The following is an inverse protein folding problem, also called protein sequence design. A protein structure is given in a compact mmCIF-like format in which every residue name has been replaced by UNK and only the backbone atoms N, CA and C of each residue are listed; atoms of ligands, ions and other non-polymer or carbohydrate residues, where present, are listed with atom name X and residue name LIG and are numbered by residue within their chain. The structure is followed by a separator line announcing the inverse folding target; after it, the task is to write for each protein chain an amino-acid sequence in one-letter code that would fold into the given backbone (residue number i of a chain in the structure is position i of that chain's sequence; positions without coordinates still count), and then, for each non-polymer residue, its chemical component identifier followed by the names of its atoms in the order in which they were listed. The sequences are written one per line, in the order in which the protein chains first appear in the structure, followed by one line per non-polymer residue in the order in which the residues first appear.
data_IF_156178202765
#
_entry.id   IF_156178202765
#
_cell.length_a   1.000
_cell.length_b   1.000
_cell.length_c   1.000
_cell.angle_alpha   90.00
_cell.angle_beta   90.00
_cell.angle_gamma   90.00
#
_symmetry.space_group_name_H-M   'P 1'
#
loop_
_entity.id
_entity.type
_entity.pdbx_description
1 polymer ?
#
# COMPACT_ATOMS: atom_id res chain seq x y z
N UNK A 1 5.75 68.81 5.85
CA UNK A 1 4.95 68.13 5.69
C UNK A 1 6.11 66.97 4.40
N UNK A 2 6.64 65.62 5.05
CA UNK A 2 7.60 65.05 4.33
C UNK A 2 6.94 64.55 3.43
N UNK A 3 7.60 65.03 1.98
CA UNK A 3 6.97 64.09 0.95
C UNK A 3 8.31 63.01 0.49
N UNK A 4 7.18 61.45 0.53
CA UNK A 4 8.37 60.60 0.26
C UNK A 4 8.77 60.32 -1.18
N UNK A 5 10.08 60.22 -1.68
CA UNK A 5 10.28 60.12 -3.01
C UNK A 5 10.21 58.91 -3.31
N UNK A 6 10.02 58.43 -4.53
CA UNK A 6 9.77 57.40 -5.58
C UNK A 6 10.51 56.14 -5.25
N UNK A 7 11.60 56.03 -5.03
CA UNK A 7 12.59 54.88 -4.39
C UNK A 7 12.21 54.99 -3.37
N UNK A 8 11.76 54.97 -2.30
CA UNK A 8 11.23 55.17 -1.01
C UNK A 8 9.96 53.82 -0.86
N UNK A 9 9.12 54.66 -1.89
CA UNK A 9 7.88 53.49 -2.14
C UNK A 9 8.58 52.13 -3.29
N UNK A 10 9.10 52.34 -4.33
CA UNK A 10 9.86 51.38 -4.98
C UNK A 10 10.55 50.37 -3.29
N UNK A 11 11.49 50.53 -2.73
CA UNK A 11 11.98 50.00 -1.58
C UNK A 11 10.88 48.78 -0.90
N UNK A 12 9.64 50.19 -0.40
CA UNK A 12 8.53 49.18 0.21
C UNK A 12 7.56 47.99 -0.53
N UNK A 13 7.53 47.94 -1.81
CA UNK A 13 7.08 47.32 -2.40
C UNK A 13 7.83 46.13 -3.02
N UNK A 14 9.11 46.08 -3.05
CA UNK A 14 10.12 44.59 -2.62
C UNK A 14 10.55 44.04 -1.48
N UNK A 15 10.08 44.95 -0.76
CA UNK A 15 10.37 44.01 0.96
C UNK A 15 8.92 43.41 1.34
N UNK A 16 7.39 44.17 0.66
CA UNK A 16 6.12 43.55 0.78
C UNK A 16 6.25 42.14 -0.50
N UNK A 17 6.97 41.87 -1.12
CA UNK A 17 7.30 41.04 -1.82
C UNK A 17 7.78 40.25 -1.62
N UNK A 18 8.98 40.48 -1.06
CA UNK A 18 9.96 39.19 0.12
C UNK A 18 9.13 38.62 0.64
N UNK A 19 8.29 39.18 1.85
CA UNK A 19 7.55 38.70 2.73
C UNK A 19 6.77 37.81 2.73
N UNK A 20 6.41 37.59 1.23
CA UNK A 20 4.77 37.10 0.39
C UNK A 20 5.43 35.80 0.27
N UNK A 21 6.46 35.43 0.26
CA UNK A 21 7.40 34.27 -0.44
C UNK A 21 7.70 33.43 0.75
N UNK A 22 7.68 34.12 1.96
CA UNK A 22 7.69 32.66 3.22
C UNK A 22 6.37 32.28 3.73
N UNK A 23 5.33 32.59 2.73
CA UNK A 23 4.44 31.12 2.79
C UNK A 23 4.62 29.53 3.22
N UNK A 24 5.58 29.47 4.14
CA UNK A 24 5.39 28.25 4.31
C UNK A 24 4.59 26.79 3.73
N UNK A 25 5.02 26.37 2.91
CA UNK A 25 4.37 25.09 2.14
C UNK A 25 4.53 24.02 3.18
N UNK A 26 3.40 24.39 4.03
CA UNK A 26 2.80 23.09 4.97
C UNK A 26 2.26 22.60 3.63
N UNK A 27 2.74 21.57 2.95
CA UNK A 27 2.25 20.81 2.12
C UNK A 27 1.95 19.79 3.00
N UNK A 28 0.58 19.57 3.71
CA UNK A 28 -0.22 18.88 3.99
C UNK A 28 -0.26 17.72 3.89
N UNK A 29 0.86 16.61 4.48
CA UNK A 29 1.37 15.21 4.17
C UNK A 29 0.00 14.70 3.33
N UNK A 30 0.31 13.99 2.60
CA UNK A 30 -1.07 13.22 1.73
C UNK A 30 -1.69 12.35 2.97
N UNK A 31 -2.65 12.06 2.98
CA UNK A 31 -3.08 11.48 4.28
C UNK A 31 -2.78 9.82 3.56
N UNK A 32 -1.99 8.83 4.85
CA UNK A 32 -1.54 7.65 4.65
C UNK A 32 -2.62 6.80 4.06
N UNK A 33 -2.52 6.00 3.51
CA UNK A 33 -3.11 4.67 2.74
C UNK A 33 -3.51 3.43 3.86
N UNK A 34 -4.61 3.31 3.89
CA UNK A 34 -4.50 1.89 5.13
C UNK A 34 -4.39 1.10 4.33
N UNK A 35 -3.15 -0.38 5.18
CA UNK A 35 -3.09 -1.43 4.66
C UNK A 35 -3.90 -2.27 5.81
N UNK A 36 -4.89 -3.22 5.43
CA UNK A 36 -5.53 -4.82 6.20
C UNK A 36 -4.44 -5.28 6.21
N UNK A 37 -3.52 -5.62 7.55
CA UNK A 37 -2.68 -6.72 7.51
C UNK A 37 -3.88 -8.17 7.96
N UNK A 38 -3.76 -9.39 7.71
CA UNK A 38 -4.16 -10.23 8.46
C UNK A 38 -5.86 -10.00 8.28
N UNK A 39 -6.24 -9.85 6.95
CA UNK A 39 -7.23 -9.65 6.97
C UNK A 39 -8.63 -10.41 6.71
N UNK A 40 -7.69 -11.92 6.29
CA UNK A 40 -8.44 -12.70 6.58
C UNK A 40 -9.23 -13.81 7.99
N UNK A 41 -8.46 -13.00 9.12
CA UNK A 41 -8.85 -13.01 10.17
C UNK A 41 -10.37 -12.14 10.92
N UNK A 42 -10.28 -11.31 10.18
CA UNK A 42 -11.53 -10.58 10.28
C UNK A 42 -12.74 -11.21 10.51
N UNK A 43 -13.47 -10.73 10.92
CA UNK A 43 -14.98 -11.51 11.20
C UNK A 43 -15.81 -11.44 9.88
N UNK A 44 -15.85 -10.23 8.85
CA UNK A 44 -16.10 -10.52 7.74
C UNK A 44 -15.21 -10.61 6.37
N UNK A 45 -13.97 -10.52 6.61
CA UNK A 45 -12.93 -10.59 5.71
C UNK A 45 -13.25 -10.20 4.15
N UNK A 46 -12.50 -9.64 3.43
CA UNK A 46 -12.47 -8.92 2.61
C UNK A 46 -14.07 -7.42 2.72
N UNK A 47 -14.87 -8.08 2.74
CA UNK A 47 -15.57 -6.71 3.35
C UNK A 47 -15.58 -5.82 4.30
N UNK A 48 -15.01 -6.05 5.70
CA UNK A 48 -14.84 -5.17 5.98
C UNK A 48 -13.49 -4.15 5.43
N UNK A 49 -12.98 -4.78 5.07
CA UNK A 49 -11.90 -3.87 4.34
C UNK A 49 -12.19 -2.76 3.20
N UNK A 50 -13.16 -3.74 2.57
CA UNK A 50 -14.19 -2.55 1.21
C UNK A 50 -14.83 -1.46 2.29
N UNK A 51 -15.55 -1.54 3.33
CA UNK A 51 -16.44 -0.90 3.96
C UNK A 51 -15.63 0.71 4.17
N UNK A 52 -14.87 0.25 4.93
CA UNK A 52 -13.63 1.40 5.38
C UNK A 52 -12.69 1.89 4.35
N UNK A 53 -12.80 1.43 3.13
CA UNK A 53 -12.62 1.96 1.92
C UNK A 53 -10.57 1.75 1.81
N UNK A 54 -10.36 0.32 2.73
CA UNK A 54 -8.66 0.55 2.53
C UNK A 54 -7.90 0.08 1.30
N UNK A 55 -7.13 0.26 0.96
CA UNK A 55 -6.02 0.37 -0.31
C UNK A 55 -5.62 -0.52 -0.17
N UNK A 56 -4.75 -1.71 0.50
CA UNK A 56 -4.60 -2.91 0.67
C UNK A 56 -4.62 -3.75 1.52
N UNK A 57 -5.21 -4.75 0.93
CA UNK A 57 -5.52 -5.78 1.98
C UNK A 57 -5.09 -6.86 1.82
N UNK A 58 -4.37 -7.60 2.70
CA UNK A 58 -3.68 -8.83 2.46
C UNK A 58 -4.06 -10.03 3.52
N UNK A 59 -3.97 -11.05 2.40
CA UNK A 59 -3.87 -12.45 2.56
C UNK A 59 -2.64 -13.37 2.49
N UNK A 60 -2.22 -14.15 3.66
CA UNK A 60 -1.37 -15.11 4.07
C UNK A 60 -2.10 -16.27 3.32
N UNK A 61 -1.14 -16.89 2.60
CA UNK A 61 -1.27 -17.86 1.78
C UNK A 61 -0.54 -19.28 1.99
N UNK A 62 -1.09 -20.28 1.65
CA UNK A 62 0.14 -21.76 1.90
C UNK A 62 -1.07 -21.92 0.32
N UNK A 63 0.21 -22.74 -0.40
CA UNK A 63 -0.05 -23.86 -1.61
C UNK A 63 -0.52 -25.23 -0.82
N UNK A 64 -1.40 -26.11 -0.95
CA UNK A 64 -1.99 -27.18 -0.36
C UNK A 64 -2.77 -28.00 -1.53
N UNK A 65 -3.02 -29.06 -1.20
CA UNK A 65 -3.47 -30.32 -2.19
C UNK A 65 -5.53 -29.63 -2.27
N UNK A 66 -5.39 -28.40 -1.47
CA UNK A 66 -7.34 -27.90 -1.81
C UNK A 66 -6.59 -26.60 -2.45
N UNK A 67 -5.46 -26.56 -3.18
CA UNK A 67 -5.51 -24.78 -3.67
C UNK A 67 -4.80 -23.71 -2.59
N UNK A 68 -4.61 -22.40 -2.93
CA UNK A 68 -4.33 -21.68 -2.04
C UNK A 68 -5.26 -21.45 -0.81
N UNK A 69 -5.15 -22.04 0.60
CA UNK A 69 -5.54 -21.24 1.73
C UNK A 69 -5.05 -20.20 2.46
N UNK A 70 -6.44 -19.74 2.90
CA UNK A 70 -5.53 -18.45 3.95
C UNK A 70 -5.40 -18.73 5.33
N UNK A 71 -4.11 -18.73 5.56
CA UNK A 71 -4.08 -19.04 6.95
C UNK A 71 -2.56 -18.17 7.28
N UNK A 72 -2.25 -17.99 8.77
CA UNK A 72 -1.61 -17.06 9.41
C UNK A 72 -0.05 -18.34 9.66
N UNK A 73 -0.85 -19.85 10.05
CA UNK A 73 0.41 -20.82 10.11
C UNK A 73 -0.02 -21.80 9.66
N UNK A 74 1.32 -22.61 9.06
CA UNK A 74 0.49 -24.04 8.55
C UNK A 74 -0.14 -24.82 9.05
N UNK A 75 0.00 -25.35 10.21
CA UNK A 75 -0.95 -26.28 11.53
C UNK A 75 -2.44 -25.76 10.37
N UNK A 76 -2.48 -24.55 10.51
CA UNK A 76 -4.16 -24.02 10.37
C UNK A 76 -4.80 -24.60 8.98
N UNK A 77 -3.90 -24.71 8.16
CA UNK A 77 -4.33 -25.17 6.55
C UNK A 77 -5.28 -25.90 6.26
N UNK A 78 -5.55 -27.04 7.58
CA UNK A 78 -6.06 -28.07 7.17
C UNK A 78 -7.92 -27.59 7.08
N UNK A 79 -8.41 -26.92 7.87
CA UNK A 79 -9.70 -26.27 8.19
C UNK A 79 -9.61 -24.77 7.39
N UNK A 80 -8.78 -24.08 6.94
CA UNK A 80 -8.76 -22.79 6.62
C UNK A 80 -9.58 -22.60 5.31
N UNK A 81 -10.08 -21.48 4.50
CA UNK A 81 -10.92 -21.43 3.62
C UNK A 81 -9.94 -21.51 2.66
N UNK A 82 -10.19 -21.56 1.48
CA UNK A 82 -9.08 -21.34 0.25
C UNK A 82 -9.70 -19.34 -0.23
N UNK A 83 -8.44 -19.51 -0.78
CA UNK A 83 -7.90 -17.77 -1.29
C UNK A 83 -9.10 -17.41 -2.47
N UNK A 84 -9.27 -18.25 -3.29
CA UNK A 84 -10.47 -18.74 -4.26
C UNK A 84 -11.81 -17.78 -3.34
N UNK A 85 -12.59 -19.27 -2.25
CA UNK A 85 -13.90 -18.74 -1.90
C UNK A 85 -14.02 -17.25 -1.03
N UNK A 86 -12.46 -16.82 -0.04
CA UNK A 86 -12.36 -15.99 0.80
C UNK A 86 -12.42 -14.59 -0.13
N UNK A 87 -11.52 -14.29 -0.97
CA UNK A 87 -11.23 -12.63 -2.17
C UNK A 87 -11.93 -12.91 -3.14
N UNK A 88 -11.14 -14.14 -4.40
CA UNK A 88 -11.37 -14.08 -5.81
C UNK A 88 -12.74 -13.82 -6.10
N UNK A 89 -13.88 -15.26 -5.88
CA UNK A 89 -14.96 -14.75 -5.98
C UNK A 89 -15.60 -13.85 -5.36
N UNK A 90 -15.79 -13.75 -4.39
CA UNK A 90 -15.92 -12.30 -3.65
C UNK A 90 -15.82 -11.17 -4.60
N UNK A 91 -14.74 -10.86 -5.12
CA UNK A 91 -14.57 -9.72 -5.57
C UNK A 91 -15.10 -9.96 -7.29
N UNK A 92 -14.87 -11.31 -7.82
CA UNK A 92 -14.95 -11.04 -8.97
C UNK A 92 -16.94 -10.87 -9.09
N UNK A 93 -18.16 -11.32 -8.41
CA UNK A 93 -19.53 -11.25 -7.84
C UNK A 93 -19.37 -9.60 -7.95
N UNK A 94 -18.80 -8.73 -6.84
CA UNK A 94 -18.57 -7.58 -6.97
C UNK A 94 -18.63 -6.63 -8.05
N UNK A 95 -17.39 -7.46 -9.39
CA UNK A 95 -17.29 -6.52 -10.58
C UNK A 95 -18.57 -6.41 -11.95
N UNK A 96 -19.03 -8.08 -11.12
CA UNK A 96 -20.35 -8.13 -11.79
C UNK A 96 -21.53 -7.13 -11.59
N UNK A 97 -21.65 -6.46 -9.79
CA UNK A 97 -22.70 -6.32 -9.39
C UNK A 97 -22.16 -4.56 -9.64
N UNK A 98 -21.23 -4.42 -10.07
CA UNK A 98 -20.82 -2.79 -10.19
C UNK A 98 -20.22 -2.44 -11.40
N UNK A 99 -20.74 -3.38 -12.38
CA UNK A 99 -19.87 -3.18 -13.88
C UNK A 99 -18.34 -2.53 -14.01
N UNK A 100 -18.91 -3.62 -13.41
CA UNK A 100 -16.28 -3.52 -13.66
C UNK A 100 -15.88 -3.15 -12.72
N UNK A 101 -16.14 -2.84 -11.55
CA UNK A 101 -15.70 -2.12 -10.34
C UNK A 101 -15.82 -2.81 -9.32
N UNK A 102 -14.74 -3.00 -8.00
CA UNK A 102 -15.16 -3.30 -6.82
C UNK A 102 -16.10 -2.65 -6.60
N UNK A 103 -16.76 -1.59 -6.45
CA UNK A 103 -18.20 -0.96 -5.57
C UNK A 103 -18.65 0.33 -6.46
N UNK A 104 -19.52 0.68 -6.09
CA UNK A 104 -20.23 1.88 -6.61
C UNK A 104 -19.27 2.84 -6.77
N UNK A 105 -18.54 3.29 -5.49
CA UNK A 105 -17.54 4.64 -5.42
C UNK A 105 -16.51 4.06 -6.74
N UNK A 106 -16.51 5.11 -7.77
CA UNK A 106 -15.98 5.27 -9.10
C UNK A 106 -14.34 5.32 -8.82
N UNK A 107 -13.80 6.02 -7.48
CA UNK A 107 -12.70 6.78 -7.19
C UNK A 107 -11.66 5.39 -6.85
N UNK A 108 -12.38 4.69 -5.91
CA UNK A 108 -12.08 3.19 -4.86
C UNK A 108 -11.24 2.15 -6.11
N UNK A 109 -9.98 1.67 -5.80
CA UNK A 109 -9.57 1.03 -6.58
C UNK A 109 -8.27 0.13 -5.41
N UNK A 110 -8.92 -0.89 -4.57
CA UNK A 110 -7.65 -1.36 -4.01
C UNK A 110 -6.93 -2.57 -4.85
N UNK A 111 -5.86 -2.63 -3.70
CA UNK A 111 -4.92 -3.75 -3.99
C UNK A 111 -5.11 -4.83 -3.07
N UNK A 112 -4.60 -6.30 -3.75
CA UNK A 112 -5.20 -7.53 -3.17
C UNK A 112 -3.65 -8.03 -2.77
N UNK A 113 -2.94 -7.62 -1.39
CA UNK A 113 -1.71 -8.38 -1.13
C UNK A 113 -1.60 -10.02 -0.92
N UNK A 114 -1.11 -10.67 -1.56
CA UNK A 114 -0.92 -12.17 -1.27
C UNK A 114 0.76 -12.46 -0.83
N UNK A 115 0.69 -12.65 0.84
CA UNK A 115 1.99 -13.00 1.50
C UNK A 115 2.06 -14.55 1.38
N UNK A 116 2.63 -14.62 0.58
CA UNK A 116 2.93 -16.43 0.10
C UNK A 116 4.27 -16.94 1.48
N UNK A 117 3.76 -17.69 2.51
CA UNK A 117 4.00 -17.90 3.67
C UNK A 117 5.30 -19.11 2.90
N UNK A 118 5.19 -19.85 1.65
CA UNK A 118 6.09 -20.61 1.42
C UNK A 118 6.18 -21.31 0.14
N UNK A 119 7.16 -21.42 -0.66
CA UNK A 119 7.21 -21.59 -2.24
C UNK A 119 6.47 -20.87 -2.96
N UNK A 120 7.14 -19.49 -2.65
CA UNK A 120 6.39 -18.37 -3.74
C UNK A 120 6.42 -18.65 -5.30
N UNK A 121 7.12 -19.06 -6.12
CA UNK A 121 7.00 -19.52 -7.52
C UNK A 121 5.63 -20.41 -7.35
N UNK A 122 4.72 -21.58 -6.62
CA UNK A 122 4.50 -22.13 -6.86
C UNK A 122 2.82 -21.62 -6.81
N UNK A 123 2.81 -20.87 -5.21
CA UNK A 123 2.06 -19.41 -4.90
C UNK A 123 1.87 -18.83 -6.57
N UNK A 124 2.18 -18.31 -6.90
CA UNK A 124 2.67 -17.42 -7.65
C UNK A 124 1.59 -18.04 -8.90
N UNK A 125 1.90 -19.19 -9.45
CA UNK A 125 1.67 -20.22 -10.34
C UNK A 125 -0.03 -20.72 -10.57
N UNK A 126 0.37 -20.94 -8.80
CA UNK A 126 -1.96 -21.33 -8.81
C UNK A 126 -2.72 -19.92 -9.04
N UNK A 127 -1.88 -18.68 -8.42
CA UNK A 127 -2.44 -17.56 -8.56
C UNK A 127 -2.72 -17.53 -9.92
N UNK A 128 -1.83 -17.42 -10.81
CA UNK A 128 -1.76 -16.94 -11.95
C UNK A 128 -3.52 -17.79 -12.76
N UNK A 129 -3.12 -19.19 -12.50
CA UNK A 129 -4.41 -20.16 -12.91
C UNK A 129 -5.87 -19.86 -12.82
N UNK A 130 -6.02 -19.26 -11.35
CA UNK A 130 -7.00 -19.02 -10.93
C UNK A 130 -7.47 -17.32 -11.28
N UNK A 131 -6.99 -16.22 -11.83
CA UNK A 131 -6.85 -14.75 -12.39
C UNK A 131 -7.19 -15.37 -13.89
N UNK A 132 -6.14 -15.59 -14.65
CA UNK A 132 -6.63 -15.75 -15.83
C UNK A 132 -7.88 -15.54 -16.68
N UNK A 133 -8.51 -16.30 -16.24
CA UNK A 133 -10.04 -16.44 -16.69
C UNK A 133 -10.33 -14.43 -16.60
N UNK A 134 -10.27 -14.08 -15.77
CA UNK A 134 -10.90 -13.04 -15.61
C UNK A 134 -10.33 -11.49 -15.66
N UNK A 135 -9.29 -11.28 -16.63
CA UNK A 135 -8.52 -10.22 -17.10
C UNK A 135 -9.32 -8.94 -17.27
N UNK A 136 -10.66 -8.63 -17.04
CA UNK A 136 -10.92 -7.24 -16.48
C UNK A 136 -11.05 -7.02 -14.64
N UNK A 137 -10.75 -8.39 -13.89
CA UNK A 137 -11.27 -8.29 -13.01
C UNK A 137 -10.09 -7.78 -12.05
N UNK A 138 -8.88 -8.36 -12.59
CA UNK A 138 -7.23 -8.52 -11.61
C UNK A 138 -5.96 -7.77 -13.46
N UNK A 139 -6.49 -6.88 -14.23
CA UNK A 139 -5.63 -6.89 -14.92
C UNK A 139 -5.84 -5.46 -15.09
N UNK A 140 -4.81 -4.52 -14.60
CA UNK A 140 -5.26 -2.83 -15.08
C UNK A 140 -4.89 -2.49 -16.59
N UNK A 141 -4.53 -2.91 -17.13
CA UNK A 141 -4.17 -3.43 -18.86
C UNK A 141 -5.49 -3.39 -19.66
N UNK A 142 -6.35 -4.20 -18.85
CA UNK A 142 -7.72 -4.28 -19.06
C UNK A 142 -8.83 -3.62 -18.90
N UNK A 143 -8.92 -3.63 -17.69
CA UNK A 143 -9.30 -2.53 -16.74
C UNK A 143 -8.50 -1.45 -16.09
N UNK A 144 -8.31 -0.30 -16.57
CA UNK A 144 -8.12 0.49 -15.15
C UNK A 144 -8.53 0.70 -13.55
N UNK A 145 -9.84 -0.16 -13.42
CA UNK A 145 -10.51 -0.28 -12.05
C UNK A 145 -10.35 -1.69 -11.83
N UNK A 146 -9.54 -2.70 -12.03
CA UNK A 146 -9.26 -3.74 -11.83
C UNK A 146 -8.31 -4.04 -10.51
N UNK A 147 -8.54 -5.05 -9.74
CA UNK A 147 -7.84 -5.00 -8.38
C UNK A 147 -6.26 -5.33 -8.62
N UNK A 148 -5.85 -5.02 -8.78
CA UNK A 148 -3.86 -5.10 -8.53
C UNK A 148 -3.80 -6.15 -7.59
N UNK A 149 -3.05 -7.49 -8.15
CA UNK A 149 -2.42 -8.70 -7.17
C UNK A 149 -0.89 -8.20 -7.39
N UNK A 150 -0.59 -8.29 -5.81
CA UNK A 150 0.62 -7.90 -5.43
C UNK A 150 0.98 -9.40 -4.81
N UNK A 151 2.36 -9.67 -4.78
CA UNK A 151 2.97 -10.69 -4.31
C UNK A 151 4.17 -10.25 -2.99
N UNK A 152 3.54 -10.56 -1.58
CA UNK A 152 4.76 -10.66 -0.64
C UNK A 152 5.31 -11.73 -0.20
N UNK A 153 5.58 -11.97 1.07
CA UNK A 153 6.19 -13.02 1.92
C UNK A 153 7.44 -13.79 0.72
N UNK A 154 7.57 -14.74 1.02
CA UNK A 154 8.27 -15.71 0.17
C UNK A 154 7.73 -15.18 -1.67
N UNK A 155 8.56 -14.35 -2.01
CA UNK A 155 8.19 -14.03 -3.06
C UNK A 155 9.38 -14.84 -3.92
N UNK A 156 9.11 -15.13 -5.67
CA UNK A 156 10.52 -15.50 -6.48
C UNK A 156 11.76 -14.87 -6.28
N UNK A 157 12.42 -15.24 -6.88
CA UNK A 157 14.28 -14.21 -7.08
C UNK A 157 13.76 -12.96 -7.95
N UNK A 158 14.08 -11.84 -7.73
CA UNK A 158 13.97 -10.84 -8.25
C UNK A 158 13.91 -10.51 -9.48
N UNK A 159 15.19 -10.97 -10.28
CA UNK A 159 15.31 -11.87 -11.35
C UNK A 159 14.49 -12.09 -12.18
N UNK A 160 13.08 -13.02 -11.66
CA UNK A 160 12.64 -14.03 -12.44
C UNK A 160 11.32 -12.98 -12.20
N UNK A 161 11.13 -11.60 -11.76
CA UNK A 161 9.66 -11.00 -11.58
C UNK A 161 9.03 -10.76 -13.21
N UNK A 162 10.13 -10.17 -13.98
CA UNK A 162 9.88 -9.65 -15.21
C UNK A 162 9.06 -10.91 -16.03
N UNK A 163 9.67 -12.08 -16.13
CA UNK A 163 8.93 -13.28 -16.34
C UNK A 163 7.64 -13.58 -16.43
N UNK A 164 6.80 -13.03 -15.33
CA UNK A 164 5.44 -13.74 -14.73
C UNK A 164 4.73 -12.36 -15.52
N UNK A 165 3.19 -13.23 -15.73
CA UNK A 165 2.02 -11.93 -16.27
C UNK A 165 2.22 -10.41 -15.62
N UNK A 166 2.01 -9.70 -17.00
CA UNK A 166 2.08 -7.90 -16.46
C UNK A 166 1.20 -7.33 -15.30
N UNK A 167 0.16 -8.68 -14.87
CA UNK A 167 -0.49 -8.04 -13.84
C UNK A 167 -0.58 -8.45 -12.42
N UNK A 168 0.93 -9.47 -12.44
CA UNK A 168 1.22 -9.71 -10.90
C UNK A 168 3.18 -8.31 -10.75
N UNK A 169 2.57 -8.26 -9.92
CA UNK A 169 3.27 -7.12 -9.28
C UNK A 169 4.26 -7.63 -7.66
N UNK A 170 4.78 -7.01 -7.04
CA UNK A 170 5.43 -7.48 -6.20
C UNK A 170 5.59 -6.12 -4.94
N UNK A 171 5.97 -6.88 -4.02
CA UNK A 171 6.20 -5.78 -2.84
C UNK A 171 7.74 -6.02 -2.92
N UNK A 172 8.41 -5.07 -3.10
CA UNK A 172 10.01 -4.73 -3.07
C UNK A 172 10.36 -4.66 -1.18
N UNK A 173 12.08 -4.46 -1.52
CA UNK A 173 12.47 -4.22 -0.07
C UNK A 173 13.79 -3.33 -0.10
N UNK A 174 14.13 -2.40 0.58
CA UNK A 174 14.49 -0.79 0.48
C UNK A 174 16.36 -1.46 0.14
N UNK A 175 17.06 -2.62 0.33
CA UNK A 175 18.11 -3.44 0.00
C UNK A 175 17.93 -4.11 -1.35
N UNK A 176 17.13 -4.49 -2.27
CA UNK A 176 17.40 -5.10 -3.26
C UNK A 176 17.39 -4.09 -4.22
N UNK A 177 18.34 -4.82 -5.34
CA UNK A 177 18.46 -3.94 -6.23
C UNK A 177 17.54 -3.92 -7.49
N UNK A 178 17.22 -3.04 -8.50
CA UNK A 178 16.35 -3.33 -9.27
C UNK A 178 16.52 -2.45 -10.47
N UNK A 179 16.69 -3.21 -11.50
CA UNK A 179 16.57 -2.46 -13.12
C UNK A 179 15.49 -2.05 -13.30
N UNK A 180 15.16 -1.00 -14.67
CA UNK A 180 13.91 -0.21 -14.52
C UNK A 180 12.78 -1.27 -15.24
N UNK A 181 12.80 -2.42 -16.06
CA UNK A 181 11.92 -3.51 -16.19
C UNK A 181 11.42 -4.02 -14.76
N UNK A 182 12.48 -4.18 -13.68
CA UNK A 182 12.08 -5.00 -12.46
C UNK A 182 11.23 -3.58 -11.89
N UNK A 183 11.74 -2.61 -11.57
CA UNK A 183 10.64 -1.24 -10.97
C UNK A 183 9.94 -1.57 -11.31
N UNK A 184 9.19 -1.03 -12.73
CA UNK A 184 8.35 -1.61 -12.70
C UNK A 184 7.29 -2.51 -12.40
N UNK A 185 7.69 -3.82 -11.66
CA UNK A 185 6.79 -4.75 -11.27
C UNK A 185 6.67 -4.36 -9.90
N UNK A 186 7.26 -3.40 -9.19
CA UNK A 186 6.93 -3.09 -8.03
C UNK A 186 5.78 -2.30 -7.41
N UNK A 187 4.80 -2.45 -7.38
CA UNK A 187 4.10 -1.99 -6.70
C UNK A 187 3.70 -1.15 -5.21
N UNK A 188 4.91 -1.48 -4.50
CA UNK A 188 5.60 -0.72 -3.05
C UNK A 188 6.34 -1.19 -2.86
N UNK A 189 7.62 -0.68 -1.51
CA UNK A 189 8.53 -1.47 -1.21
C UNK A 189 8.38 -1.51 0.47
N UNK A 190 8.40 -2.42 0.72
CA UNK A 190 8.38 -2.78 2.61
C UNK A 190 9.78 -3.14 3.67
N UNK A 191 9.58 -2.83 4.37
CA UNK A 191 10.64 -3.20 5.63
C UNK A 191 10.05 -3.25 6.94
N UNK A 192 11.17 -3.72 7.74
CA UNK A 192 10.77 -4.15 9.55
C UNK A 192 10.97 -3.08 9.95
N UNK A 193 9.92 -2.39 10.56
CA UNK A 193 9.80 -1.48 11.63
C UNK A 193 11.33 -1.15 12.58
N UNK A 194 11.24 -1.97 13.12
CA UNK A 194 12.71 -2.39 13.82
C UNK A 194 14.09 -2.28 13.33
N UNK A 195 14.12 -1.97 12.05
CA UNK A 195 15.13 -1.66 11.56
C UNK A 195 15.47 -0.28 11.80
N UNK A 196 14.56 0.59 12.01
CA UNK A 196 14.81 1.86 12.08
C UNK A 196 14.35 2.23 13.53
N UNK A 197 13.98 1.53 14.42
CA UNK A 197 13.52 1.94 15.60
C UNK A 197 13.48 0.78 16.48
N UNK A 198 14.16 0.89 17.92
CA UNK A 198 14.13 1.98 18.04
C UNK A 198 15.58 2.42 18.52
N UNK A 199 16.19 3.72 18.31
CA UNK A 199 17.38 4.03 17.27
C UNK A 199 17.32 5.83 18.48
N UNK A 200 18.67 6.02 18.45
CA UNK A 200 18.49 7.62 19.44
C UNK A 200 18.06 8.39 17.68
N UNK A 201 19.02 8.01 16.46
CA UNK A 201 18.19 8.85 15.24
C UNK A 201 17.21 8.03 14.44
N UNK A 202 16.46 7.76 15.18
CA UNK A 202 15.14 6.67 14.24
C UNK A 202 14.54 7.46 13.28
N UNK A 203 13.61 8.98 13.92
CA UNK A 203 13.22 9.80 12.69
C UNK A 203 13.97 9.97 11.71
N UNK A 204 15.52 10.39 11.50
CA UNK A 204 16.04 10.80 10.82
C UNK A 204 16.38 9.40 9.39
N UNK A 205 16.28 8.42 10.72
CA UNK A 205 16.79 7.02 9.63
C UNK A 205 15.63 6.89 9.17
N UNK A 206 14.32 6.98 9.08
CA UNK A 206 12.95 6.84 8.61
C UNK A 206 12.85 7.70 7.33
N UNK A 207 13.56 9.41 7.42
CA UNK A 207 13.39 10.28 6.79
C UNK A 207 14.22 10.03 5.50
N UNK A 208 14.99 9.58 5.85
CA UNK A 208 16.39 8.70 4.71
C UNK A 208 15.76 7.64 3.89
N UNK A 209 15.41 7.10 4.22
CA UNK A 209 14.32 5.42 3.92
C UNK A 209 13.47 5.97 3.23
N UNK A 210 12.21 6.82 3.42
CA UNK A 210 11.20 7.64 2.86
C UNK A 210 11.93 8.27 1.80
N UNK A 211 13.04 9.47 2.08
CA UNK A 211 13.78 9.76 0.42
C UNK A 211 14.37 8.95 -0.71
N UNK A 212 14.86 7.53 -0.31
CA UNK A 212 15.17 6.81 -0.88
C UNK A 212 14.18 6.49 -1.30
N UNK A 213 12.94 5.90 -1.35
CA UNK A 213 12.01 5.20 -1.33
C UNK A 213 11.15 6.20 -2.66
N UNK A 214 10.85 7.18 -2.29
CA UNK A 214 10.28 8.23 -2.71
C UNK A 214 11.17 8.54 -3.80
N UNK A 215 12.73 8.29 -3.95
CA UNK A 215 13.28 8.72 -5.45
C UNK A 215 12.96 7.74 -6.47
N UNK A 216 12.49 7.10 -6.09
CA UNK A 216 12.55 5.59 -6.71
C UNK A 216 10.93 5.31 -7.49
N UNK A 217 10.12 6.14 -6.95
CA UNK A 217 8.92 6.60 -7.45
C UNK A 217 7.92 5.41 -7.15
N UNK A 218 8.06 5.53 -5.39
CA UNK A 218 7.30 4.06 -4.66
C UNK A 218 6.76 4.05 -3.51
N UNK A 219 5.89 3.97 -2.90
CA UNK A 219 5.39 4.04 -1.47
C UNK A 219 5.82 3.18 -0.88
N UNK A 220 6.22 3.34 0.50
CA UNK A 220 6.93 2.85 1.54
C UNK A 220 5.80 2.32 2.68
N UNK A 221 5.87 1.08 2.80
CA UNK A 221 5.21 0.79 4.04
C UNK A 221 5.98 -0.37 4.93
N UNK A 222 5.53 0.04 6.41
CA UNK A 222 6.48 -0.83 6.76
C UNK A 222 5.70 -1.65 7.74
N UNK A 223 6.52 -2.85 7.67
CA UNK A 223 5.36 -4.47 8.71
C UNK A 223 6.18 -4.09 10.53
N UNK A 224 5.49 -4.86 11.45
CA UNK A 224 5.43 -5.10 12.39
C UNK A 224 5.69 -3.83 13.57
N UNK A 225 4.48 -2.87 13.17
CA UNK A 225 4.46 -1.50 13.54
C UNK A 225 3.72 -1.92 14.77
N UNK A 226 3.88 -0.49 15.72
CA UNK A 226 2.91 -0.69 16.94
C UNK A 226 1.77 -0.29 16.21
N UNK A 227 0.44 -0.65 17.05
CA UNK A 227 -0.93 -0.20 15.84
C UNK A 227 -1.71 0.48 16.81
N UNK A 228 -1.12 1.86 17.01
CA UNK A 228 -2.54 2.62 18.21
C UNK A 228 -2.36 3.80 17.31
N UNK A 229 -2.92 4.81 18.03
CA UNK A 229 -3.11 6.50 17.76
C UNK A 229 -1.42 6.82 17.65
N UNK A 230 -0.91 6.82 18.56
CA UNK A 230 1.04 7.20 18.75
C UNK A 230 1.48 7.06 17.79
N UNK A 231 1.31 5.94 16.81
CA UNK A 231 2.33 5.17 15.60
C UNK A 231 1.74 5.88 14.65
N UNK A 232 0.36 5.68 14.01
CA UNK A 232 -0.63 6.28 13.09
C UNK A 232 0.40 7.87 12.87
N UNK A 233 0.15 8.44 14.17
CA UNK A 233 0.65 10.45 13.87
C UNK A 233 2.14 10.30 13.75
N UNK A 234 2.90 9.35 14.28
CA UNK A 234 4.16 9.57 14.53
C UNK A 234 4.72 9.24 12.54
N UNK A 235 3.85 8.24 12.07
CA UNK A 235 3.86 7.63 10.49
C UNK A 235 3.75 8.73 9.90
N UNK A 236 2.43 9.49 10.34
CA UNK A 236 1.40 10.58 9.19
C UNK A 236 2.86 11.52 8.89
N UNK A 237 3.26 12.23 10.07
CA UNK A 237 4.36 13.26 10.62
C UNK A 237 5.97 12.98 9.89
N UNK A 238 6.25 11.82 9.82
CA UNK A 238 7.14 11.84 9.11
C UNK A 238 7.51 10.85 7.36
N UNK A 239 5.89 11.15 7.14
CA UNK A 239 5.34 10.96 5.60
C UNK A 239 6.08 9.18 5.55
N UNK A 240 5.51 8.39 6.50
CA UNK A 240 4.83 7.04 5.83
C UNK A 240 3.77 6.97 4.79
N UNK A 241 3.65 6.58 3.84
CA UNK A 241 2.91 5.88 2.72
C UNK A 241 2.19 5.08 2.73
N UNK A 242 1.96 4.28 3.98
CA UNK A 242 1.31 3.01 4.08
C UNK A 242 1.31 2.70 5.58
N UNK A 243 -0.18 2.75 6.25
CA UNK A 243 0.33 2.12 7.20
C UNK A 243 -0.26 0.98 7.42
N UNK A 244 0.34 0.27 7.98
CA UNK A 244 -0.42 -1.51 8.49
C UNK A 244 -1.45 -1.63 9.68
N UNK A 245 -2.05 -2.36 9.60
CA UNK A 245 -3.07 -2.61 10.95
C UNK A 245 -3.75 -3.36 10.66
N UNK A 246 -3.76 -4.03 12.03
CA UNK A 246 -5.16 -5.02 12.22
C UNK A 246 -6.26 -3.82 12.88
N UNK A 247 -6.35 -2.97 12.97
CA UNK A 247 -7.74 -2.31 13.53
C UNK A 247 -8.20 -1.33 13.03
N UNK A 248 -8.53 -1.46 11.32
CA UNK A 248 -9.05 -1.38 10.29
C UNK A 248 -10.12 0.20 10.41
N UNK A 249 -11.02 0.09 11.53
CA UNK A 249 -11.95 0.99 11.61
C UNK A 249 -11.59 1.97 12.58
N UNK A 250 -10.67 1.33 13.72
CA UNK A 250 -10.47 2.84 14.35
C UNK A 250 -9.17 3.78 14.05
N UNK A 251 -8.15 2.86 12.95
CA UNK A 251 -7.31 4.14 12.08
C UNK A 251 -8.01 4.08 10.90
N UNK A 252 -8.63 4.27 10.56
CA UNK A 252 -9.52 5.11 9.56
C UNK A 252 -10.05 6.08 10.28
N UNK A 253 -10.60 6.00 11.50
CA UNK A 253 -11.56 6.71 12.09
C UNK A 253 -10.77 7.93 12.55
N UNK A 254 -10.05 7.57 13.14
CA UNK A 254 -8.85 8.49 13.57
C UNK A 254 -8.40 9.17 12.64
N UNK A 255 -7.69 8.88 11.52
CA UNK A 255 -7.29 9.71 9.60
C UNK A 255 -8.59 10.60 9.66
N UNK A 256 -9.92 10.13 9.78
CA UNK A 256 -11.20 10.85 9.17
C UNK A 256 -11.45 12.46 10.06
N UNK A 257 -10.76 12.25 11.57
CA UNK A 257 -11.15 12.84 12.60
C UNK A 257 -9.86 13.93 12.51
N UNK A 258 -8.33 13.37 12.07
CA UNK A 258 -7.54 14.08 12.05
C UNK A 258 -7.67 15.46 10.68
N UNK A 259 -8.58 15.87 9.86
CA UNK A 259 -9.01 16.81 9.16
C UNK A 259 -9.28 17.95 9.76
#
# INVERSE_FOLDING_TARGET
MYKLSISDLYSMKHILFCMLILATDHSLAAQPRIHAHDDYLQAIPLMNALQHKVFFIEADVYLTHRGLVAAHNKKDTAAAPTLDSLYLQPIIRLFQQHNGRISADTTYTPVLMIESKENGPAVIAALIQLTTAYPFVFDRAMNSKAVQLVISGNRSAVAKWITYPPFIFFDGRPYEEYDSATLQRIAFISDDYYNYVPQPDSTSRLQQLIKKIHGMDKLLRLWATPDNTAAWSLFQQVGIDIINTDKVEECRDYFLKAK
#
